data_IF_935153500780
#
_entry.id   IF_935153500780
#
_cell.length_a   1.000
_cell.length_b   1.000
_cell.length_c   1.000
_cell.angle_alpha   90.00
_cell.angle_beta   90.00
_cell.angle_gamma   90.00
#
_symmetry.space_group_name_H-M   'P 1'
#
loop_
_entity.id
_entity.type
_entity.pdbx_description
1 polymer ?
#
# COMPACT_ATOMS: atom_id res chain seq x y z
N UNK A 1 24.05 1.16 11.55
CA UNK A 1 23.37 2.17 10.57
C UNK A 1 23.50 3.63 10.97
N UNK A 2 23.39 4.83 10.54
CA UNK A 2 22.98 5.81 10.87
C UNK A 2 21.23 6.49 10.83
N UNK A 3 20.65 7.37 11.22
CA UNK A 3 19.46 7.70 12.08
C UNK A 3 19.09 7.62 10.38
N UNK A 4 19.74 8.80 9.94
CA UNK A 4 19.31 9.56 8.33
C UNK A 4 19.00 8.66 7.28
N UNK A 5 19.88 7.20 7.34
CA UNK A 5 20.09 6.18 6.26
C UNK A 5 19.28 4.95 6.79
N UNK A 6 18.83 4.70 7.84
CA UNK A 6 17.78 4.21 8.14
C UNK A 6 16.29 4.46 7.91
N UNK A 7 16.60 5.96 8.13
CA UNK A 7 14.68 6.55 8.08
C UNK A 7 14.52 6.43 6.23
N UNK A 8 15.56 7.02 5.56
CA UNK A 8 15.78 6.98 3.99
C UNK A 8 15.24 5.42 3.54
N UNK A 9 16.03 4.87 3.94
CA UNK A 9 15.89 3.30 3.18
C UNK A 9 14.30 2.72 4.02
N UNK A 10 13.65 3.32 5.03
CA UNK A 10 12.46 2.27 5.62
C UNK A 10 11.40 3.62 5.32
N UNK A 11 11.64 4.50 4.19
CA UNK A 11 10.48 5.54 3.78
C UNK A 11 10.67 4.74 2.06
N UNK A 12 11.61 4.23 1.52
CA UNK A 12 11.72 4.43 0.29
C UNK A 12 11.00 2.73 0.13
N UNK A 13 11.32 1.99 0.78
CA UNK A 13 10.78 0.91 1.32
C UNK A 13 9.32 0.20 1.13
N UNK A 14 9.05 1.42 2.31
CA UNK A 14 7.39 1.88 3.01
C UNK A 14 6.92 2.71 1.49
N UNK A 15 7.23 3.04 0.98
CA UNK A 15 7.02 4.03 -0.48
C UNK A 15 6.30 2.72 -1.24
N UNK A 16 7.49 1.91 -1.52
CA UNK A 16 7.22 1.20 -2.92
C UNK A 16 6.49 0.00 -2.36
N UNK A 17 6.46 -0.79 -1.12
CA UNK A 17 5.45 -1.26 -0.39
C UNK A 17 4.08 -1.46 -0.79
N UNK A 18 3.43 0.72 -0.30
CA UNK A 18 2.46 0.90 -0.73
C UNK A 18 2.13 0.43 -2.31
N UNK A 19 2.73 0.85 -3.21
CA UNK A 19 3.14 1.19 -4.55
C UNK A 19 2.75 -0.36 -5.07
N UNK A 20 2.94 -1.19 -4.48
CA UNK A 20 3.14 -2.74 -4.92
C UNK A 20 1.86 -3.07 -4.29
N UNK A 21 1.27 -2.94 -3.32
CA UNK A 21 -0.39 -3.30 -2.43
C UNK A 21 -1.35 -2.59 -3.15
N UNK A 22 -1.18 -0.79 -3.76
CA UNK A 22 -2.00 -0.39 -4.78
C UNK A 22 -2.43 -1.49 -6.17
N UNK A 23 -1.18 -1.50 -6.49
CA UNK A 23 -1.02 -2.30 -7.85
C UNK A 23 -1.90 -3.65 -7.55
N UNK A 24 -1.70 -4.54 -6.24
CA UNK A 24 -2.48 -5.89 -6.11
C UNK A 24 -3.80 -5.12 -6.23
N UNK A 25 -4.14 -4.42 -5.29
CA UNK A 25 -5.75 -3.88 -5.29
C UNK A 25 -6.32 -3.59 -7.14
N UNK A 26 -5.64 -2.62 -7.50
CA UNK A 26 -5.78 -2.12 -8.93
C UNK A 26 -5.76 -3.45 -9.41
N UNK A 27 -5.40 -4.29 -9.75
CA UNK A 27 -4.95 -6.15 -10.25
C UNK A 27 -6.80 -6.75 -10.23
N UNK A 28 -6.66 -6.85 -8.19
CA UNK A 28 -7.90 -7.51 -8.25
C UNK A 28 -9.43 -6.72 -8.15
N UNK A 29 -9.68 -5.36 -8.56
CA UNK A 29 -10.56 -4.65 -9.02
C UNK A 29 -10.79 -5.21 -10.41
N UNK A 30 -9.90 -5.20 -11.44
CA UNK A 30 -9.74 -5.78 -12.43
C UNK A 30 -10.47 -7.15 -12.83
N UNK A 31 -10.56 -8.17 -11.67
CA UNK A 31 -11.39 -9.02 -11.34
C UNK A 31 -12.38 -8.89 -10.76
N UNK A 32 -13.29 -7.78 -10.98
CA UNK A 32 -14.54 -7.52 -10.16
C UNK A 32 -14.51 -8.07 -8.18
N UNK A 33 -13.32 -7.83 -8.10
CA UNK A 33 -12.87 -7.93 -6.41
C UNK A 33 -13.14 -6.16 -5.81
N UNK A 34 -14.26 -6.87 -4.87
CA UNK A 34 -14.21 -4.95 -3.94
C UNK A 34 -13.50 -5.00 -3.32
N UNK A 35 -12.38 -3.90 -3.83
CA UNK A 35 -11.31 -3.61 -3.08
C UNK A 35 -11.25 -2.94 -1.82
N UNK A 36 -10.87 -2.30 -0.58
CA UNK A 36 -11.20 -1.05 -0.32
C UNK A 36 -10.75 -0.10 -0.49
N UNK A 37 -10.11 0.48 -1.33
CA UNK A 37 -9.58 1.16 -2.16
C UNK A 37 -10.81 2.28 -3.05
N UNK A 38 -12.02 1.21 -3.27
CA UNK A 38 -13.04 1.70 -3.88
C UNK A 38 -14.20 1.22 -2.71
N UNK A 39 -14.20 0.47 -1.79
CA UNK A 39 -15.61 0.78 -0.66
C UNK A 39 -15.36 1.23 0.31
N UNK A 40 -14.29 2.15 0.24
CA UNK A 40 -14.03 3.53 1.83
C UNK A 40 -14.39 4.36 1.59
N UNK A 41 -14.30 4.78 -0.05
CA UNK A 41 -15.46 6.13 -0.85
C UNK A 41 -16.97 5.73 -0.72
N UNK A 42 -17.68 4.35 -0.47
CA UNK A 42 -18.99 4.03 -0.59
C UNK A 42 -19.18 4.39 1.04
N UNK A 43 -18.37 4.07 1.84
CA UNK A 43 -18.74 3.93 3.41
C UNK A 43 -18.64 5.54 4.05
N UNK A 44 -17.84 6.19 3.33
CA UNK A 44 -17.73 7.53 3.64
C UNK A 44 -18.60 8.71 3.28
N UNK A 45 -19.45 8.32 1.90
CA UNK A 45 -20.32 8.91 0.79
C UNK A 45 -21.49 9.14 2.49
N UNK A 46 -21.42 8.20 3.48
CA UNK A 46 -22.86 8.12 4.09
C UNK A 46 -23.04 9.17 5.29
N UNK A 47 -21.23 9.28 5.58
CA UNK A 47 -21.31 10.56 7.00
C UNK A 47 -21.26 12.02 5.75
N UNK A 48 -21.43 12.16 4.51
CA UNK A 48 -21.30 13.68 3.72
C UNK A 48 -22.73 14.24 3.67
N UNK A 49 -23.34 15.16 4.27
CA UNK A 49 -24.65 15.83 4.28
C UNK A 49 -24.86 15.51 2.74
N UNK A 50 -26.27 15.93 2.48
CA UNK A 50 -26.78 15.74 1.11
C UNK A 50 -26.52 17.31 0.10
N UNK A 51 -26.26 18.74 0.92
CA UNK A 51 -25.62 19.84 0.61
C UNK A 51 -24.53 19.94 0.18
N UNK A 52 -23.34 19.12 0.60
CA UNK A 52 -21.97 19.21 0.58
C UNK A 52 -21.57 18.30 -0.33
N UNK A 53 -22.59 17.10 -0.34
CA UNK A 53 -22.69 16.41 -1.54
C UNK A 53 -23.04 16.72 -2.91
N UNK A 54 -23.69 17.54 -2.76
CA UNK A 54 -24.66 17.96 -4.36
C UNK A 54 -23.72 19.50 -4.81
N UNK A 55 -22.98 19.92 -3.84
CA UNK A 55 -22.14 21.28 -4.10
C UNK A 55 -20.93 20.79 -4.79
N UNK A 56 -20.16 19.23 -4.22
CA UNK A 56 -18.94 18.53 -4.43
C UNK A 56 -19.29 18.31 -5.96
N UNK A 57 -20.54 17.69 -6.45
CA UNK A 57 -20.85 16.89 -7.47
C UNK A 57 -20.89 18.06 -8.66
N UNK A 58 -21.70 19.73 -8.15
CA UNK A 58 -21.98 20.26 -9.10
C UNK A 58 -20.18 21.43 -8.77
N UNK A 59 -19.25 20.78 -8.44
CA UNK A 59 -18.13 21.22 -8.99
C UNK A 59 -16.85 20.55 -9.70
N UNK A 60 -17.41 18.93 -9.00
CA UNK A 60 -16.52 17.95 -10.26
C UNK A 60 -16.93 17.13 -10.92
N UNK A 61 -18.39 17.95 -11.40
CA UNK A 61 -18.92 17.79 -13.02
C UNK A 61 -19.93 16.54 -12.61
N UNK A 62 -19.39 15.13 -12.32
CA UNK A 62 -20.38 14.24 -12.34
C UNK A 62 -19.70 13.07 -10.99
N UNK A 63 -20.56 12.20 -10.82
CA UNK A 63 -20.65 11.17 -9.47
C UNK A 63 -19.45 10.06 -10.10
N UNK A 64 -18.95 9.60 -11.40
CA UNK A 64 -17.97 8.90 -11.72
C UNK A 64 -16.49 9.81 -11.06
N UNK A 65 -16.43 11.08 -11.34
CA UNK A 65 -15.56 11.76 -10.95
C UNK A 65 -15.30 11.84 -9.36
N UNK A 66 -16.52 12.12 -8.63
CA UNK A 66 -16.41 12.09 -7.47
C UNK A 66 -16.03 10.70 -6.54
N UNK A 67 -16.19 9.50 -7.47
CA UNK A 67 -15.83 8.03 -6.89
C UNK A 67 -13.96 8.26 -7.74
N UNK A 68 -13.79 8.40 -8.34
CA UNK A 68 -12.52 8.90 -9.21
C UNK A 68 -11.68 9.47 -8.19
N UNK A 69 -12.28 10.66 -7.25
CA UNK A 69 -11.44 11.75 -6.43
C UNK A 69 -11.61 10.71 -4.94
N UNK A 70 -12.71 9.91 -4.56
CA UNK A 70 -12.70 8.87 -3.62
C UNK A 70 -11.22 7.74 -3.92
N UNK A 71 -11.45 7.07 -4.82
CA UNK A 71 -10.61 6.52 -4.68
C UNK A 71 -8.52 6.64 -4.96
N UNK A 72 -8.65 8.08 -5.43
CA UNK A 72 -7.40 8.97 -5.64
C UNK A 72 -6.91 9.47 -4.49
N UNK A 73 -7.77 9.87 -3.49
CA UNK A 73 -7.50 10.18 -2.16
C UNK A 73 -7.16 9.29 -1.03
N UNK A 74 -7.75 7.66 -1.19
CA UNK A 74 -7.90 6.48 -0.32
C UNK A 74 -6.00 5.93 -1.02
N UNK A 75 -5.85 5.96 -2.42
CA UNK A 75 -4.33 6.00 -2.79
C UNK A 75 -3.62 7.00 -2.61
N UNK A 76 -3.33 8.05 -2.26
CA UNK A 76 -2.17 9.32 -1.73
C UNK A 76 -2.33 8.67 -0.17
N UNK A 77 -3.68 8.53 0.68
CA UNK A 77 -3.49 8.06 1.81
C UNK A 77 -2.35 6.99 2.05
N UNK A 78 -2.84 5.98 1.48
CA UNK A 78 -2.24 4.43 1.73
C UNK A 78 -0.57 4.62 1.55
N UNK A 79 -0.21 5.66 0.33
CA UNK A 79 1.14 5.27 -0.36
C UNK A 79 1.58 6.51 1.09
N UNK A 80 1.15 7.40 1.45
CA UNK A 80 1.70 8.01 3.06
C UNK A 80 1.73 7.30 3.87
N UNK A 81 1.09 6.31 4.34
CA UNK A 81 0.77 5.97 5.65
C UNK A 81 1.42 4.65 5.36
N UNK A 82 1.89 4.19 4.44
CA UNK A 82 2.33 2.88 3.76
C UNK A 82 4.59 3.40 4.05
N UNK A 83 4.67 4.76 3.43
CA UNK A 83 6.26 5.49 3.40
C UNK A 83 6.24 5.73 4.97
N UNK A 84 5.47 6.70 5.78
CA UNK A 84 5.97 6.69 7.42
C UNK A 84 5.74 5.25 8.14
N UNK A 85 4.95 4.23 7.96
CA UNK A 85 5.23 2.72 8.68
C UNK A 85 6.47 2.21 8.15
N UNK A 86 7.14 2.80 7.09
CA UNK A 86 8.46 2.01 6.62
C UNK A 86 9.63 2.94 6.92
N UNK A 87 9.14 4.43 7.14
CA UNK A 87 10.12 5.04 8.11
C UNK A 87 10.16 4.37 9.45
N UNK A 88 9.21 4.55 10.26
CA UNK A 88 9.10 3.69 11.16
C UNK A 88 9.68 2.61 11.72
N UNK A 89 10.04 1.32 10.58
CA UNK A 89 10.22 0.30 10.76
C UNK A 89 11.88 0.52 10.61
N UNK A 90 12.32 1.30 9.83
CA UNK A 90 13.40 1.41 9.50
C UNK A 90 14.66 2.05 10.18
N UNK A 91 13.50 2.64 11.44
CA UNK A 91 14.00 3.31 12.52
C UNK A 91 14.21 2.39 13.83
N UNK A 92 13.23 1.61 14.19
CA UNK A 92 13.12 1.01 15.07
C UNK A 92 13.87 -0.77 14.68
N UNK A 93 14.34 -0.97 13.16
CA UNK A 93 15.33 -1.83 12.70
C UNK A 93 16.82 -1.39 12.91
N UNK A 94 17.00 -0.12 12.95
CA UNK A 94 18.26 0.20 12.97
C UNK A 94 19.56 -0.26 13.72
N UNK A 95 19.15 -0.71 14.72
CA UNK A 95 20.45 -1.92 15.47
C UNK A 95 20.27 -3.00 15.24
N UNK A 96 19.57 -3.60 14.73
CA UNK A 96 19.43 -4.73 14.24
C UNK A 96 19.43 -4.84 12.54
N UNK A 97 19.78 -4.67 11.57
CA UNK A 97 19.44 -4.73 10.70
C UNK A 97 19.27 -5.91 9.92
N UNK A 98 19.80 -7.20 10.38
CA UNK A 98 19.46 -8.69 9.84
C UNK A 98 18.70 -9.46 10.58
N UNK A 99 18.22 -8.38 12.34
CA UNK A 99 17.27 -9.58 13.17
C UNK A 99 15.86 -9.91 12.13
N UNK A 100 15.39 -11.17 12.04
CA UNK A 100 14.48 -11.46 11.69
C UNK A 100 12.97 -11.48 12.51
N UNK A 101 12.33 -10.09 12.52
CA UNK A 101 11.42 -9.93 13.31
C UNK A 101 9.64 -9.98 12.84
N UNK A 102 9.50 -11.48 11.91
CA UNK A 102 8.81 -11.42 11.54
C UNK A 102 7.70 -11.97 11.79
N UNK A 103 7.37 -12.34 13.05
CA UNK A 103 6.03 -12.67 14.22
C UNK A 103 5.75 -11.10 13.92
N UNK A 104 6.32 -10.00 14.57
CA UNK A 104 5.90 -8.60 14.88
C UNK A 104 5.46 -7.80 13.55
N UNK A 105 6.37 -8.21 12.45
CA UNK A 105 6.09 -7.50 11.26
C UNK A 105 4.52 -8.00 10.59
N UNK A 106 4.83 -9.33 10.55
CA UNK A 106 3.22 -9.80 10.24
C UNK A 106 2.17 -9.52 11.22
N UNK A 107 2.16 -9.26 12.34
CA UNK A 107 1.01 -9.10 13.03
C UNK A 107 0.93 -7.68 13.08
N UNK A 108 1.63 -6.37 12.88
CA UNK A 108 1.77 -4.77 13.01
C UNK A 108 1.22 -4.15 11.29
N UNK A 109 1.78 -5.18 10.12
CA UNK A 109 1.44 -5.11 8.65
C UNK A 109 0.40 -5.97 8.41
N UNK A 110 -0.13 -6.64 8.90
CA UNK A 110 -0.79 -8.16 8.25
C UNK A 110 -2.43 -7.79 9.19
N UNK A 111 -1.71 -8.04 10.49
CA UNK A 111 -2.86 -8.81 11.02
C UNK A 111 -4.01 -7.55 11.51
N UNK A 112 -3.37 -6.36 11.97
CA UNK A 112 -3.97 -4.95 12.76
C UNK A 112 -4.56 -4.59 11.43
N UNK A 113 -4.05 -4.31 10.29
CA UNK A 113 -4.69 -3.74 9.41
C UNK A 113 -6.38 -4.56 8.76
N UNK A 114 -5.76 -5.81 8.85
CA UNK A 114 -7.24 -6.60 8.36
C UNK A 114 -8.09 -6.46 9.33
N UNK A 115 -8.05 -6.80 11.11
CA UNK A 115 -8.99 -6.40 11.70
C UNK A 115 -9.62 -4.96 12.10
N UNK A 116 -8.18 -4.20 11.95
CA UNK A 116 -8.90 -2.51 11.77
C UNK A 116 -9.83 -2.35 10.78
N UNK A 117 -9.55 -2.71 9.60
CA UNK A 117 -10.40 -2.50 8.02
C UNK A 117 -12.20 -3.65 8.30
N UNK A 118 -11.50 -4.63 9.32
CA UNK A 118 -12.61 -5.68 9.09
C UNK A 118 -13.80 -4.73 9.97
N UNK A 119 -13.20 -3.68 11.06
CA UNK A 119 -14.26 -3.74 11.95
C UNK A 119 -14.91 -2.36 11.46
N UNK A 120 -13.92 -1.28 10.89
CA UNK A 120 -13.91 -0.19 10.21
C UNK A 120 -15.01 -0.54 8.37
N UNK A 121 -14.73 -1.42 8.05
CA UNK A 121 -15.60 -1.66 7.03
C UNK A 121 -17.13 -2.89 6.72
N UNK A 122 -16.78 -2.93 8.13
CA UNK A 122 -17.78 -4.52 7.88
C UNK A 122 -19.23 -4.37 7.34
N UNK A 123 -20.20 -3.35 7.29
CA UNK A 123 -21.17 -3.44 6.84
C UNK A 123 -21.23 -3.33 5.54
N UNK A 124 -20.24 -2.67 4.71
CA UNK A 124 -19.61 -2.68 3.11
C UNK A 124 -18.76 -3.98 2.66
N UNK A 125 -18.42 -4.75 3.73
CA UNK A 125 -17.68 -5.48 2.90
C UNK A 125 -18.11 -6.99 2.08
N UNK A 126 -19.60 -7.00 2.11
CA UNK A 126 -20.41 -7.85 1.28
C UNK A 126 -20.44 -7.39 -0.02
N UNK A 127 -19.64 -6.36 -0.69
CA UNK A 127 -20.39 -5.31 -1.39
C UNK A 127 -19.42 -6.30 -2.81
N UNK A 128 -20.26 -6.75 -3.96
CA UNK A 128 -18.96 -7.49 -5.13
C UNK A 128 -19.81 -7.42 -6.24
N UNK A 129 -19.12 -6.98 -7.22
CA UNK A 129 -19.13 -6.27 -8.58
C UNK A 129 -19.51 -7.74 -9.43
N UNK A 130 -19.84 -8.73 -9.23
CA UNK A 130 -19.71 -9.95 -10.21
C UNK A 130 -20.72 -10.52 -9.64
N UNK A 131 -21.82 -10.09 -8.41
CA UNK A 131 -23.11 -10.61 -7.99
C UNK A 131 -22.75 -11.75 -7.01
N UNK A 132 -22.11 -12.25 -6.32
CA UNK A 132 -21.85 -13.38 -5.13
C UNK A 132 -22.70 -12.38 -4.13
N UNK A 133 -23.22 -13.93 -3.39
CA UNK A 133 -24.11 -13.76 -2.42
C UNK A 133 -22.94 -12.79 -1.20
N UNK A 134 -23.88 -12.15 -0.15
CA UNK A 134 -22.73 -11.25 0.87
C UNK A 134 -21.91 -11.91 1.38
N UNK A 135 -21.98 -13.35 2.30
CA UNK A 135 -21.11 -13.96 2.46
C UNK A 135 -20.26 -14.69 1.79
N UNK A 136 -20.18 -14.43 0.97
CA UNK A 136 -19.08 -14.96 -0.07
C UNK A 136 -18.35 -13.93 -0.94
N UNK A 137 -19.11 -12.72 -1.07
CA UNK A 137 -18.39 -11.46 -1.29
C UNK A 137 -17.27 -10.90 -0.40
N UNK A 138 -17.81 -10.90 1.09
CA UNK A 138 -17.28 -10.31 2.59
C UNK A 138 -15.66 -11.33 2.51
N UNK A 139 -15.87 -12.77 2.39
CA UNK A 139 -14.51 -13.67 1.99
C UNK A 139 -14.06 -13.08 1.02
N UNK A 140 -14.55 -12.84 -0.54
CA UNK A 140 -13.27 -12.55 -1.35
C UNK A 140 -12.82 -11.13 -1.20
N UNK A 141 -13.26 -10.04 -0.41
CA UNK A 141 -13.13 -9.18 -0.20
C UNK A 141 -11.85 -9.55 0.78
N UNK A 142 -12.01 -9.80 1.74
CA UNK A 142 -11.01 -10.36 3.15
C UNK A 142 -9.97 -10.47 2.67
N UNK A 143 -9.89 -11.53 1.63
CA UNK A 143 -9.05 -12.56 1.07
C UNK A 143 -8.12 -11.91 0.28
N UNK A 144 -8.53 -10.61 -0.16
CA UNK A 144 -7.89 -9.78 -1.50
C UNK A 144 -7.20 -9.00 -1.08
N UNK A 145 -7.77 -8.26 0.17
CA UNK A 145 -7.29 -7.53 1.41
C UNK A 145 -5.77 -7.82 1.72
N UNK A 146 -6.29 -9.37 2.23
CA UNK A 146 -5.03 -10.07 3.16
C UNK A 146 -3.86 -10.17 2.03
N UNK A 147 -4.23 -10.27 0.64
CA UNK A 147 -3.07 -10.70 0.38
C UNK A 147 -2.43 -9.43 -0.30
N UNK A 148 -3.42 -8.45 -0.40
CA UNK A 148 -2.39 -6.70 -0.39
C UNK A 148 -1.43 -6.73 0.51
N UNK A 149 -1.95 -6.72 1.34
CA UNK A 149 -1.26 -6.07 2.90
C UNK A 149 -0.23 -7.10 2.95
N UNK A 150 -0.13 -8.69 2.76
CA UNK A 150 0.88 -9.51 2.63
C UNK A 150 1.98 -9.20 1.95
N UNK A 151 1.43 -8.49 0.19
CA UNK A 151 2.42 -8.13 -0.27
C UNK A 151 3.08 -6.66 0.14
N UNK A 152 2.59 -5.79 0.47
CA UNK A 152 3.26 -4.86 1.48
C UNK A 152 4.13 -4.87 2.03
N UNK A 153 3.69 -6.49 3.37
CA UNK A 153 4.92 -6.61 4.48
C UNK A 153 6.11 -7.42 3.65
N UNK A 154 5.82 -8.05 3.03
CA UNK A 154 7.37 -8.65 2.44
C UNK A 154 8.00 -7.68 1.05
N UNK A 155 7.42 -6.82 0.63
CA UNK A 155 8.15 -5.84 -0.31
C UNK A 155 8.45 -4.77 0.81
N UNK A 156 8.43 -4.41 1.76
CA UNK A 156 8.79 -3.74 2.83
C UNK A 156 9.64 -4.26 3.32
N UNK A 157 9.31 -5.27 3.86
CA UNK A 157 10.73 -6.60 4.90
C UNK A 157 11.98 -6.45 3.94
N UNK A 158 11.45 -7.36 2.60
CA UNK A 158 12.40 -7.22 1.71
C UNK A 158 13.44 -6.41 0.90
N UNK A 159 12.38 -5.18 0.89
CA UNK A 159 13.27 -4.36 0.57
C UNK A 159 14.11 -3.14 1.17
N UNK A 160 13.02 -3.26 2.38
CA UNK A 160 14.18 -2.52 3.65
C UNK A 160 15.46 -3.63 4.07
N UNK A 161 16.08 -4.67 3.97
CA UNK A 161 16.77 -5.81 4.44
C UNK A 161 17.66 -5.61 2.69
N UNK A 162 17.07 -5.84 1.92
CA UNK A 162 18.18 -5.13 0.74
C UNK A 162 19.16 -4.30 0.70
N UNK A 163 18.40 -3.11 1.30
CA UNK A 163 18.99 -1.56 1.26
C UNK A 163 19.42 -1.75 2.05
N UNK A 164 19.84 -2.33 3.04
CA UNK A 164 20.23 -2.07 4.69
C UNK A 164 21.45 -3.00 4.85
N UNK A 165 21.73 -4.72 3.81
CA UNK A 165 22.67 -5.20 3.39
C UNK A 165 24.10 -4.56 4.05
N UNK A 166 24.99 -5.21 4.83
CA UNK A 166 26.22 -4.45 5.06
C UNK A 166 27.09 -5.20 3.94
N UNK A 167 27.81 -4.44 3.20
CA UNK A 167 28.44 -4.51 1.99
C UNK A 167 29.98 -5.89 2.67
N UNK A 168 30.03 -6.83 2.20
CA UNK A 168 30.93 -8.06 2.68
C UNK A 168 32.01 -7.79 1.39
N UNK A 169 32.11 -6.93 0.49
CA UNK A 169 33.02 -7.04 -0.77
C UNK A 169 34.03 -6.01 -0.40
N UNK A 170 35.40 -6.38 -0.28
CA UNK A 170 36.45 -5.50 -0.90
C UNK A 170 36.95 -4.09 -0.77
N UNK A 171 37.79 -4.08 0.03
CA UNK A 171 38.64 -2.52 -0.17
C UNK A 171 39.29 -2.15 -1.33
N UNK A 172 38.74 -2.36 -2.32
CA UNK A 172 38.72 -1.41 -3.68
C UNK A 172 37.66 -0.23 -4.15
N UNK A 173 37.92 0.62 -3.78
CA UNK A 173 37.98 2.08 -4.84
C UNK A 173 37.05 2.49 -5.38
N UNK A 174 35.43 1.91 -5.15
CA UNK A 174 34.67 2.44 -6.34
C UNK A 174 34.16 3.94 -5.34
N UNK A 175 34.26 4.90 -6.04
CA UNK A 175 33.16 5.98 -5.58
C UNK A 175 31.74 5.94 -5.62
N UNK A 176 30.99 5.09 -5.49
CA UNK A 176 29.90 4.95 -5.41
C UNK A 176 29.34 4.13 -4.53
N UNK A 177 28.50 5.06 -3.60
CA UNK A 177 28.09 4.52 -2.28
C UNK A 177 27.01 3.36 -2.84
N UNK A 178 27.71 2.07 -2.34
CA UNK A 178 26.75 0.58 -2.70
C UNK A 178 25.08 0.76 -2.33
N UNK A 179 24.90 1.99 -0.92
CA UNK A 179 23.46 2.05 -0.95
C UNK A 179 22.49 2.89 -1.99
N UNK A 180 23.13 3.63 -2.91
CA UNK A 180 22.83 4.49 -3.68
C UNK A 180 22.25 3.50 -5.14
N UNK A 181 23.18 2.31 -4.79
CA UNK A 181 22.84 1.50 -6.49
C UNK A 181 21.43 0.65 -5.90
N UNK A 182 21.61 0.03 -4.73
CA UNK A 182 20.39 -0.87 -4.67
C UNK A 182 19.02 0.37 -4.06
N UNK A 183 18.99 0.91 -3.89
CA UNK A 183 17.86 2.35 -3.93
C UNK A 183 17.68 2.50 -5.10
N UNK A 184 18.50 2.66 -6.25
CA UNK A 184 18.19 3.23 -7.72
C UNK A 184 17.58 1.57 -8.14
N UNK A 185 18.19 0.51 -7.92
CA UNK A 185 17.16 -0.90 -8.53
C UNK A 185 15.81 -1.09 -7.74
N UNK A 186 15.84 -1.02 -6.32
CA UNK A 186 14.50 -0.94 -5.80
C UNK A 186 13.62 0.56 -6.10
N UNK A 187 13.58 1.73 -6.35
CA UNK A 187 13.27 2.63 -6.46
C UNK A 187 12.74 2.47 -8.33
N UNK A 188 13.81 2.09 -9.52
CA UNK A 188 13.55 1.68 -10.33
C UNK A 188 11.63 0.67 -10.72
N UNK A 189 12.18 -0.91 -9.83
CA UNK A 189 11.21 -1.76 -9.92
C UNK A 189 10.11 -1.28 -9.03
N UNK A 190 10.06 0.28 -8.55
CA UNK A 190 8.78 0.89 -7.98
C UNK A 190 8.08 1.49 -8.91
N UNK A 191 9.28 2.07 -9.69
CA UNK A 191 8.67 2.87 -10.78
C UNK A 191 7.96 2.12 -12.22
N UNK A 192 8.09 0.85 -12.04
CA UNK A 192 7.76 -0.28 -13.46
C UNK A 192 6.43 -0.44 -12.77
N UNK A 193 6.29 -1.31 -11.57
CA UNK A 193 5.29 -1.54 -10.58
C UNK A 193 4.05 -0.35 -10.42
N UNK A 194 4.26 0.76 -10.03
CA UNK A 194 3.40 2.40 -10.42
C UNK A 194 3.07 2.45 -11.63
N UNK A 195 4.19 2.03 -13.08
CA UNK A 195 3.78 2.13 -14.35
C UNK A 195 2.85 1.25 -14.90
N UNK A 196 2.73 -0.51 -14.32
CA UNK A 196 1.79 -1.14 -14.47
C UNK A 196 0.60 -0.95 -13.78
N UNK A 197 0.35 0.03 -12.31
CA UNK A 197 -0.62 0.01 -11.71
C UNK A 197 -1.39 1.41 -12.40
N UNK A 198 -0.49 2.74 -12.96
CA UNK A 198 -1.12 3.08 -14.20
C UNK A 198 -1.83 2.64 -15.03
N UNK A 199 -1.49 2.13 -15.70
CA UNK A 199 -2.28 1.35 -17.04
C UNK A 199 -3.46 0.31 -16.37
N UNK A 200 -3.14 0.16 -15.07
CA UNK A 200 -4.62 -0.90 -15.26
C UNK A 200 -5.90 -0.04 -14.83
N UNK A 201 -5.24 1.38 -13.98
CA UNK A 201 -5.86 2.32 -13.38
C UNK A 201 -6.76 3.01 -14.93
N UNK A 202 -5.84 3.19 -15.82
CA UNK A 202 -6.50 3.90 -17.09
C UNK A 202 -7.61 2.51 -17.77
N UNK A 203 -7.43 1.26 -17.60
CA UNK A 203 -8.64 0.59 -18.56
C UNK A 203 -9.77 0.05 -17.43
N UNK A 204 -9.91 0.57 -15.90
CA UNK A 204 -10.65 0.80 -15.11
C UNK A 204 -11.94 2.05 -15.03
#
# INVERSE_FOLDING_TARGET
>A
MSRSKALFAGLMAGLIAGIAMTTVMLLLACFGVATPLAIIGDRLSVFIPPGPFLALMGKVGDYNHLKQFGVGSTMAGQLVVGALGGAMFGLLMRRDPARRVTGVTIAVFVLLPIIALTIALWPVLGTSYVGFPIPVGRVVTLLGFALSVFVFERVLVGGFHFVARPNVAGEAGEFSPAIGRRALIVGGLGLVVAGGGIALLRKL
#
